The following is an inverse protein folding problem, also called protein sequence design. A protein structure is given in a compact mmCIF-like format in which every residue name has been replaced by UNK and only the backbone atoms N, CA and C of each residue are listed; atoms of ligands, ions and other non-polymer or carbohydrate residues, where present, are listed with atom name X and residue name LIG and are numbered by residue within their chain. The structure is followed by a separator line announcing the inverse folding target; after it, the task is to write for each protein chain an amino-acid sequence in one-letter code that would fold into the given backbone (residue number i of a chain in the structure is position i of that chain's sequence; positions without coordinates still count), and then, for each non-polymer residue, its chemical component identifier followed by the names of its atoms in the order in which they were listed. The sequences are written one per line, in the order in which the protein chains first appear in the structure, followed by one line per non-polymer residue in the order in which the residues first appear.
data_IF_484867399657
#
_entry.id   IF_484867399657
#
_cell.length_a   1.000
_cell.length_b   1.000
_cell.length_c   1.000
_cell.angle_alpha   90.00
_cell.angle_beta   90.00
_cell.angle_gamma   90.00
#
_symmetry.space_group_name_H-M   'P 1'
#
loop_
_entity.id
_entity.type
_entity.pdbx_description
1 polymer ?
#
# COMPACT_ATOMS: atom_id res chain seq x y z
N UNK A 1 7.95 8.16 4.00
CA UNK A 1 8.69 9.08 4.21
C UNK A 1 8.70 10.33 3.51
N UNK A 2 9.04 11.60 4.00
CA UNK A 2 8.70 12.88 3.29
C UNK A 2 10.23 12.68 2.31
N UNK A 3 10.27 14.11 1.15
CA UNK A 3 11.26 13.98 0.09
C UNK A 3 12.79 14.08 0.86
N UNK A 4 13.20 14.91 1.88
CA UNK A 4 14.38 14.74 2.85
C UNK A 4 14.59 13.47 3.51
N UNK A 5 13.88 12.76 3.89
CA UNK A 5 14.08 11.62 4.99
C UNK A 5 13.92 12.23 6.39
N UNK A 6 13.66 13.09 6.72
CA UNK A 6 13.18 13.70 7.94
C UNK A 6 12.07 13.29 8.75
N UNK A 7 11.24 12.75 8.15
CA UNK A 7 9.89 12.46 8.82
C UNK A 7 9.51 11.04 7.83
N UNK A 8 9.07 10.44 8.76
CA UNK A 8 8.38 8.87 8.49
C UNK A 8 6.73 8.74 8.98
N UNK A 9 6.25 7.74 8.42
CA UNK A 9 4.72 7.92 8.32
C UNK A 9 4.17 6.69 8.93
N UNK A 10 3.73 6.52 9.54
CA UNK A 10 3.21 5.02 10.33
C UNK A 10 1.64 5.08 10.78
N UNK A 11 1.27 4.29 9.60
CA UNK A 11 -0.57 4.12 9.68
C UNK A 11 -0.83 3.04 10.78
N UNK A 12 -1.57 3.53 11.47
CA UNK A 12 -1.90 2.23 12.91
C UNK A 12 -3.27 2.34 12.54
N UNK A 13 -3.53 0.87 13.17
CA UNK A 13 -5.17 0.69 13.19
C UNK A 13 -5.65 -0.01 14.36
N UNK A 14 -6.26 0.48 15.32
CA UNK A 14 -6.66 0.10 16.58
C UNK A 14 -8.03 -0.92 16.63
N UNK A 15 -8.31 -2.39 16.83
CA UNK A 15 -9.10 -2.63 17.14
C UNK A 15 -9.32 -2.75 18.98
N UNK A 16 -10.61 -2.12 19.19
CA UNK A 16 -10.41 -1.80 20.63
C UNK A 16 -11.68 -3.21 21.17
N UNK A 17 -12.21 -4.04 20.20
CA UNK A 17 -13.38 -4.75 20.88
C UNK A 17 -13.27 -6.22 20.18
N UNK A 18 -11.98 -6.23 19.43
CA UNK A 18 -11.92 -7.69 18.97
C UNK A 18 -12.76 -7.92 18.09
N UNK A 19 -13.70 -6.99 17.10
CA UNK A 19 -14.03 -6.83 15.69
C UNK A 19 -15.55 -7.44 16.48
N UNK A 20 -15.87 -7.80 17.43
CA UNK A 20 -17.37 -7.94 18.34
C UNK A 20 -18.46 -6.75 17.95
N UNK A 21 -18.40 -5.79 17.66
CA UNK A 21 -18.69 -5.10 17.48
C UNK A 21 -18.23 -3.79 15.88
N UNK A 22 -19.22 -4.01 14.85
CA UNK A 22 -18.73 -3.58 13.67
C UNK A 22 -18.77 -1.70 13.71
N UNK A 23 -19.72 -1.43 14.61
CA UNK A 23 -19.73 -0.12 14.87
C UNK A 23 -18.86 0.96 16.27
N UNK A 24 -18.37 0.51 16.84
CA UNK A 24 -17.99 0.92 18.37
C UNK A 24 -16.36 0.67 17.95
N UNK A 25 -15.76 2.25 17.97
CA UNK A 25 -14.46 2.21 18.70
C UNK A 25 -13.33 1.99 18.04
N UNK A 26 -13.36 1.69 16.71
CA UNK A 26 -12.15 1.73 15.89
C UNK A 26 -11.47 2.29 15.44
N UNK A 27 -10.18 2.68 15.56
CA UNK A 27 -9.61 3.82 15.70
C UNK A 27 -8.52 3.50 14.84
N UNK A 28 -8.51 4.50 13.14
CA UNK A 28 -7.25 4.41 12.50
C UNK A 28 -6.80 5.85 12.22
N UNK A 29 -5.49 5.52 12.46
CA UNK A 29 -4.79 6.86 12.15
C UNK A 29 -3.47 6.68 11.33
N UNK A 30 -2.85 7.87 11.29
CA UNK A 30 -1.41 8.06 10.86
C UNK A 30 -0.55 8.83 11.50
N UNK A 31 0.26 8.13 12.18
CA UNK A 31 1.14 8.75 13.08
C UNK A 31 2.22 9.53 12.38
N UNK A 32 3.23 10.69 12.66
CA UNK A 32 4.31 10.93 12.36
C UNK A 32 5.30 10.64 13.10
N UNK A 33 6.61 10.06 12.22
CA UNK A 33 7.88 10.35 13.60
C UNK A 33 9.16 11.05 12.73
N UNK A 34 9.42 12.06 13.60
CA UNK A 34 10.69 12.91 13.24
C UNK A 34 12.01 12.21 13.55
N UNK A 35 12.59 12.19 12.19
CA UNK A 35 14.27 11.11 11.83
C UNK A 35 15.06 12.08 12.71
N UNK A 36 15.98 12.14 13.06
CA UNK A 36 17.34 13.03 14.08
C UNK A 36 18.03 12.64 12.29
N UNK A 37 18.27 11.67 11.90
CA UNK A 37 19.00 10.72 10.92
C UNK A 37 18.28 10.62 9.69
N UNK A 38 17.87 11.17 8.61
CA UNK A 38 17.83 11.37 7.48
C UNK A 38 17.59 9.85 6.92
N UNK A 39 16.13 9.00 6.87
CA UNK A 39 15.82 7.26 6.06
C UNK A 39 16.69 6.85 7.31
N UNK A 40 16.84 6.92 8.64
CA UNK A 40 17.24 6.18 9.51
C UNK A 40 15.87 6.16 10.67
N UNK A 41 15.59 5.13 10.23
CA UNK A 41 14.20 4.66 11.05
C UNK A 41 14.36 4.09 12.62
N UNK A 42 15.69 4.09 12.78
CA UNK A 42 16.07 3.59 14.06
C UNK A 42 16.13 5.60 14.78
N UNK A 43 16.39 6.08 14.73
CA UNK A 43 16.36 7.14 15.10
C UNK A 43 15.42 8.00 14.95
N UNK A 44 14.09 7.45 14.59
CA UNK A 44 13.04 7.85 14.95
C UNK A 44 12.34 8.57 16.49
N UNK A 45 11.33 9.34 16.28
CA UNK A 45 10.94 9.36 17.51
C UNK A 45 9.18 10.61 17.32
N UNK A 46 8.51 9.92 18.25
CA UNK A 46 6.97 9.93 18.05
C UNK A 46 6.90 11.51 17.98
N UNK A 47 6.45 12.25 16.91
CA UNK A 47 6.42 13.88 16.99
C UNK A 47 5.19 14.60 17.99
N UNK A 48 3.97 13.77 18.29
CA UNK A 48 3.01 13.84 19.40
C UNK A 48 1.55 13.40 18.57
N UNK A 49 0.51 13.69 19.46
CA UNK A 49 -0.67 13.44 19.12
C UNK A 49 -1.17 14.87 18.17
N UNK A 50 -0.44 15.64 18.05
CA UNK A 50 -1.42 16.71 17.67
C UNK A 50 -0.82 16.74 16.21
N UNK A 51 0.28 15.95 15.80
CA UNK A 51 0.92 15.67 14.42
C UNK A 51 0.40 14.41 13.64
N UNK A 52 -0.74 14.33 14.00
CA UNK A 52 -1.37 13.07 13.78
C UNK A 52 -2.33 13.22 13.10
N UNK A 53 -2.74 12.38 11.50
CA UNK A 53 -4.00 11.94 11.01
C UNK A 53 -5.14 11.22 11.40
N UNK A 54 -6.20 11.61 11.73
CA UNK A 54 -7.43 10.71 12.07
C UNK A 54 -8.25 10.48 11.23
N UNK A 55 -8.42 9.06 10.91
CA UNK A 55 -9.08 8.44 9.89
C UNK A 55 -10.36 8.07 10.14
N UNK A 56 -10.95 9.37 10.16
CA UNK A 56 -12.52 9.72 10.67
C UNK A 56 -13.27 8.59 10.10
N UNK A 57 -13.99 7.50 10.90
CA UNK A 57 -14.64 6.46 10.46
C UNK A 57 -16.08 6.98 10.07
N UNK A 58 -16.55 8.81 10.27
CA UNK A 58 -17.79 9.45 9.74
C UNK A 58 -17.40 9.70 8.28
N UNK A 59 -16.81 9.40 7.56
CA UNK A 59 -16.06 9.98 6.04
C UNK A 59 -16.58 8.62 5.54
N UNK A 60 -17.12 7.47 6.31
CA UNK A 60 -16.97 6.00 5.68
C UNK A 60 -15.60 5.20 5.19
N UNK A 61 -14.68 5.51 5.93
CA UNK A 61 -13.41 4.75 5.86
C UNK A 61 -14.17 3.72 6.80
N UNK A 62 -14.03 2.78 6.12
CA UNK A 62 -13.99 1.13 6.66
C UNK A 62 -12.90 0.93 7.66
N UNK A 63 -13.52 -0.39 8.08
CA UNK A 63 -12.14 -0.55 9.69
C UNK A 63 -11.04 -0.67 9.48
N UNK A 64 -10.75 -1.46 8.28
CA UNK A 64 -9.25 -1.94 8.01
C UNK A 64 -8.78 -0.98 6.61
N UNK A 65 -7.89 0.04 6.96
CA UNK A 65 -7.34 0.29 6.05
C UNK A 65 -5.87 -0.08 5.60
N UNK A 66 -5.50 -0.21 4.22
CA UNK A 66 -4.24 -1.18 4.42
C UNK A 66 -3.34 -0.45 3.77
N UNK A 67 -3.02 0.02 2.70
CA UNK A 67 -2.44 0.64 2.30
C UNK A 67 -1.94 2.74 2.08
N UNK A 68 -0.66 2.93 2.46
CA UNK A 68 -0.54 4.57 2.89
C UNK A 68 0.21 4.96 1.50
N UNK A 69 0.16 5.91 0.28
CA UNK A 69 0.66 6.04 -0.40
C UNK A 69 0.79 7.66 -1.08
N UNK A 70 1.48 8.61 -1.01
CA UNK A 70 2.03 10.07 -0.55
C UNK A 70 1.69 10.26 -2.18
N UNK A 71 1.14 11.39 -2.64
CA UNK A 71 1.57 12.47 -4.05
C UNK A 71 3.10 12.37 -4.19
N UNK A 72 3.34 12.73 -5.45
CA UNK A 72 5.10 13.08 -5.67
C UNK A 72 5.39 14.83 -4.93
N UNK A 73 4.31 15.46 -5.04
CA UNK A 73 3.93 16.94 -4.10
C UNK A 73 4.46 16.83 -2.89
N UNK A 74 3.87 15.45 -1.86
CA UNK A 74 3.28 15.70 -0.33
C UNK A 74 2.47 16.41 -0.02
N UNK A 75 1.10 16.51 -1.01
CA UNK A 75 0.05 17.78 -0.75
C UNK A 75 -1.10 16.14 -0.58
N UNK A 76 -0.74 15.53 -0.72
CA UNK A 76 -2.32 14.59 -1.09
C UNK A 76 -1.43 13.32 -0.25
N UNK A 77 -2.10 11.96 0.55
CA UNK A 77 -1.81 10.75 0.29
C UNK A 77 -2.96 9.68 -0.11
N UNK A 78 -2.98 8.80 -0.04
CA UNK A 78 -3.89 7.60 -0.42
C UNK A 78 -4.02 6.85 -0.30
N UNK A 79 -5.18 6.22 0.53
CA UNK A 79 -5.33 4.70 1.38
C UNK A 79 -6.47 3.76 0.45
N UNK A 80 -5.61 2.63 0.94
CA UNK A 80 -6.52 1.71 -0.15
C UNK A 80 -7.32 0.85 1.39
N UNK A 81 -8.85 1.27 1.11
CA UNK A 81 -9.34 0.52 2.04
C UNK A 81 -10.73 -0.53 1.91
N UNK A 82 -10.67 -1.47 2.85
CA UNK A 82 -11.60 -2.55 2.32
C UNK A 82 -12.80 -2.74 3.30
N UNK A 83 -13.55 -1.97 2.88
CA UNK A 83 -15.25 -2.21 4.09
C UNK A 83 -15.81 -3.52 3.58
N UNK A 84 -16.22 -4.01 4.59
CA UNK A 84 -17.31 -5.26 4.56
C UNK A 84 -18.53 -5.19 5.31
N UNK A 85 -19.60 -5.27 4.36
CA UNK A 85 -21.24 -4.95 4.80
C UNK A 85 -21.62 -6.36 5.43
N UNK A 86 -22.34 -6.12 6.64
CA UNK A 86 -23.17 -6.87 6.78
C UNK A 86 -23.64 -7.62 6.32
N UNK A 87 -24.13 -7.50 5.08
CA UNK A 87 -24.44 -8.83 4.35
C UNK A 87 -23.29 -9.72 3.38
N UNK A 88 -22.04 -9.17 3.83
CA UNK A 88 -20.63 -9.83 3.50
C UNK A 88 -20.30 -9.33 2.11
N UNK A 89 -20.82 -8.39 1.77
CA UNK A 89 -19.91 -7.77 0.25
C UNK A 89 -19.20 -6.79 0.79
N UNK A 90 -18.09 -6.96 -0.02
CA UNK A 90 -16.93 -6.68 -0.29
C UNK A 90 -17.43 -4.83 -1.14
N UNK A 91 -16.75 -3.51 0.15
CA UNK A 91 -16.67 -2.47 -0.75
C UNK A 91 -15.27 -1.64 -0.46
N UNK A 92 -14.77 -1.81 -1.81
CA UNK A 92 -12.96 -1.24 -1.77
C UNK A 92 -13.24 0.22 -2.83
N UNK A 93 -12.32 1.17 -1.60
CA UNK A 93 -12.39 2.06 -2.10
C UNK A 93 -10.88 2.72 -2.08
N UNK A 94 -10.48 3.87 -3.07
CA UNK A 94 -9.23 4.20 -2.42
C UNK A 94 -9.95 5.78 -2.12
N UNK A 95 -9.16 6.44 -1.00
CA UNK A 95 -9.82 7.06 -0.19
C UNK A 95 -8.59 8.41 -0.56
N UNK A 96 -8.31 9.58 -0.61
CA UNK A 96 -7.79 10.68 -0.48
C UNK A 96 -8.16 11.75 0.09
N UNK A 97 -6.66 12.04 0.92
CA UNK A 97 -6.68 13.42 2.00
C UNK A 97 -5.77 14.42 1.58
N UNK A 98 -6.00 15.65 1.39
CA UNK A 98 -5.26 16.49 1.24
C UNK A 98 -4.58 17.42 2.04
N UNK A 99 -3.62 18.37 2.42
CA UNK A 99 -2.68 18.46 3.04
C UNK A 99 -2.43 19.77 2.83
N UNK A 100 -2.19 20.72 3.57
CA UNK A 100 -2.15 22.24 3.63
C UNK A 100 -0.89 22.78 3.19
N UNK A 101 0.22 21.82 4.13
CA UNK A 101 1.60 22.20 3.55
C UNK A 101 1.97 20.71 3.36
N UNK A 102 3.08 20.17 2.50
CA UNK A 102 3.34 19.34 1.99
C UNK A 102 4.10 18.47 3.31
N UNK A 103 3.74 17.25 3.36
CA UNK A 103 4.07 15.82 4.37
C UNK A 103 3.80 16.48 6.04
N UNK A 104 2.82 17.30 5.79
CA UNK A 104 2.59 17.80 7.55
C UNK A 104 1.00 17.34 7.06
N UNK A 105 1.02 16.07 7.90
CA UNK A 105 -0.08 15.20 8.36
C UNK A 105 -1.24 15.28 9.22
N UNK A 106 -0.59 16.89 10.23
CA UNK A 106 -1.67 17.28 11.02
C UNK A 106 -2.65 18.44 10.13
N UNK A 107 -2.44 18.62 9.33
CA UNK A 107 -3.44 19.78 8.42
C UNK A 107 -4.22 18.44 7.23
N UNK A 108 -3.88 17.31 7.73
CA UNK A 108 -5.04 16.53 6.56
C UNK A 108 -6.42 16.65 6.77
N UNK A 109 -6.91 16.73 5.61
CA UNK A 109 -8.36 16.87 5.83
C UNK A 109 -9.12 15.31 4.50
N UNK A 110 -9.97 14.42 4.77
CA UNK A 110 -10.70 14.02 3.74
C UNK A 110 -10.99 14.75 2.28
N UNK A 111 -10.83 14.89 1.08
CA UNK A 111 -11.36 15.14 0.16
C UNK A 111 -11.93 14.63 -0.61
N UNK A 112 -11.68 13.16 -0.93
CA UNK A 112 -12.57 12.31 -1.98
C UNK A 112 -12.32 10.79 -1.88
N UNK A 113 -13.30 10.01 -2.42
CA UNK A 113 -12.67 8.67 -2.32
C UNK A 113 -13.52 8.28 -3.66
N UNK A 114 -13.32 7.22 -4.65
CA UNK A 114 -13.34 5.83 -5.53
C UNK A 114 -14.85 5.82 -5.77
N UNK A 115 -15.04 5.66 -6.22
CA UNK A 115 -16.78 4.62 -6.21
C UNK A 115 -16.05 3.26 -5.78
N UNK A 116 -17.15 2.64 -5.43
CA UNK A 116 -17.00 0.97 -4.88
C UNK A 116 -16.42 0.39 -6.44
N UNK A 117 -15.07 0.28 -6.21
CA UNK A 117 -13.70 -0.64 -7.10
C UNK A 117 -14.62 -2.22 -7.64
N UNK A 118 -15.29 -2.92 -6.84
CA UNK A 118 -15.50 -3.82 -6.44
C UNK A 118 -17.29 -4.07 -7.46
N UNK A 119 -17.77 -2.96 -7.46
CA UNK A 119 -18.84 -2.92 -8.59
C UNK A 119 -18.20 -2.74 -10.01
N UNK A 120 -17.17 -2.52 -10.36
CA UNK A 120 -16.33 -2.34 -11.35
C UNK A 120 -16.59 -3.79 -11.94
N UNK A 121 -15.87 -4.82 -10.95
CA UNK A 121 -15.01 -5.88 -11.15
C UNK A 121 -16.29 -7.02 -11.40
N UNK A 122 -17.45 -6.84 -10.71
CA UNK A 122 -18.91 -7.28 -10.62
C UNK A 122 -20.02 -6.91 -11.80
N UNK A 123 -19.85 -5.87 -11.87
CA UNK A 123 -21.41 -4.85 -13.00
C UNK A 123 -20.44 -5.16 -14.41
N UNK A 124 -21.55 -5.50 -15.54
CA UNK A 124 -21.62 -5.35 -16.96
C UNK A 124 -20.47 -5.72 -17.60
N UNK A 125 -19.28 -5.88 -17.13
CA UNK A 125 -18.20 -6.40 -17.89
C UNK A 125 -17.53 -7.33 -17.29
N UNK A 126 -17.67 -8.32 -16.75
CA UNK A 126 -17.49 -9.89 -17.12
C UNK A 126 -16.62 -10.28 -18.13
N UNK A 127 -16.94 -9.55 -19.22
CA UNK A 127 -16.32 -9.73 -20.64
C UNK A 127 -14.94 -9.19 -20.81
N UNK A 128 -14.88 -7.95 -19.82
CA UNK A 128 -13.30 -7.28 -20.01
C UNK A 128 -12.45 -7.69 -19.06
N UNK A 129 -12.75 -8.43 -17.92
CA UNK A 129 -11.50 -8.47 -17.18
C UNK A 129 -10.80 -10.16 -17.77
N UNK A 130 -9.90 -10.39 -18.12
CA UNK A 130 -9.34 -11.87 -18.66
C UNK A 130 -9.57 -13.05 -17.78
N UNK A 131 -9.85 -12.59 -16.54
CA UNK A 131 -9.84 -13.48 -15.57
C UNK A 131 -10.96 -13.55 -14.38
N UNK A 132 -12.02 -13.90 -14.33
CA UNK A 132 -13.11 -14.06 -13.28
C UNK A 132 -12.80 -13.22 -12.17
N UNK A 133 -12.52 -11.93 -12.28
CA UNK A 133 -12.21 -11.01 -10.51
C UNK A 133 -13.57 -11.32 -9.68
N UNK A 134 -14.55 -12.27 -10.28
CA UNK A 134 -16.01 -12.09 -9.76
C UNK A 134 -15.79 -12.75 -8.89
N UNK A 135 -14.28 -12.88 -7.91
CA UNK A 135 -14.96 -13.82 -6.86
C UNK A 135 -15.29 -12.50 -5.57
N UNK A 136 -16.35 -12.89 -4.88
CA UNK A 136 -16.83 -12.04 -3.76
C UNK A 136 -15.92 -11.98 -2.67
N UNK A 137 -14.88 -11.94 -2.50
CA UNK A 137 -13.54 -11.98 -1.31
C UNK A 137 -12.56 -10.95 -2.59
N UNK A 138 -12.31 -10.60 -3.33
CA UNK A 138 -11.24 -9.94 -4.17
C UNK A 138 -11.20 -8.40 -3.43
N UNK A 139 -10.37 -7.90 -2.49
CA UNK A 139 -9.96 -6.64 -1.64
C UNK A 139 -9.30 -5.79 -2.17
N UNK A 140 -9.40 -4.98 -2.11
CA UNK A 140 -8.38 -3.62 -2.15
C UNK A 140 -7.32 -3.71 -1.48
N UNK A 141 -5.76 -3.88 -1.34
CA UNK A 141 -4.45 -4.05 -0.52
C UNK A 141 -3.84 -2.99 -0.56
N UNK A 142 -3.51 -2.54 -1.54
CA UNK A 142 -2.51 -1.54 -2.09
C UNK A 142 -3.35 -0.58 -3.00
N UNK A 143 -2.61 0.87 -2.79
CA UNK A 143 -2.86 1.42 -4.21
C UNK A 143 -1.04 2.24 -4.15
N UNK A 144 -0.77 2.51 -5.79
CA UNK A 144 0.08 3.47 -5.41
C UNK A 144 -0.49 4.44 -7.07
N UNK A 145 0.25 5.57 -7.25
CA UNK A 145 -0.12 6.47 -8.65
C UNK A 145 1.25 6.22 -9.11
N UNK A 146 0.97 7.15 -10.10
CA UNK A 146 2.10 7.49 -11.34
C UNK A 146 2.75 9.01 -10.84
N UNK A 147 3.58 9.23 -10.95
CA UNK A 147 4.19 10.80 -10.60
C UNK A 147 3.68 12.14 -11.32
N UNK A 148 3.09 11.58 -11.97
CA UNK A 148 2.25 12.59 -12.93
C UNK A 148 0.63 13.20 -12.34
N UNK A 149 0.29 12.52 -11.78
CA UNK A 149 -0.94 11.27 -10.90
C UNK A 149 -2.40 11.06 -12.10
N UNK A 150 -1.86 10.60 -13.42
CA UNK A 150 -2.37 10.16 -14.10
C UNK A 150 -3.28 8.79 -14.10
N UNK A 151 -2.22 8.25 -13.56
CA UNK A 151 -2.12 6.36 -13.55
C UNK A 151 -2.79 6.77 -12.30
N UNK A 152 -3.63 5.15 -11.51
CA UNK A 152 -3.72 4.98 -10.12
C UNK A 152 -3.10 3.47 -10.76
N UNK A 153 -2.76 2.52 -9.51
CA UNK A 153 -2.89 1.15 -9.43
C UNK A 153 -3.31 0.83 -8.31
N UNK A 154 -3.82 -0.24 -8.27
CA UNK A 154 -4.77 -0.76 -7.20
C UNK A 154 -4.28 -2.37 -7.23
N UNK A 155 -3.98 -2.44 -6.01
CA UNK A 155 -3.65 -4.48 -6.01
C UNK A 155 -4.87 -5.01 -5.35
N UNK A 156 -4.97 -6.22 -5.98
CA UNK A 156 -5.96 -6.75 -5.21
C UNK A 156 -5.56 -8.22 -4.56
N UNK A 157 -6.34 -8.47 -3.53
CA UNK A 157 -6.21 -9.77 -2.32
C UNK A 157 -5.83 -10.97 -3.39
N UNK A 158 -6.21 -11.29 -4.08
CA UNK A 158 -5.58 -12.49 -5.34
C UNK A 158 -4.35 -12.15 -6.04
N UNK A 159 -3.59 -11.22 -5.95
CA UNK A 159 -2.67 -11.18 -6.45
C UNK A 159 -2.55 -10.39 -8.06
N UNK A 160 -3.64 -9.44 -8.62
CA UNK A 160 -4.26 -9.03 -9.33
C UNK A 160 -3.63 -7.22 -9.45
N UNK A 161 -3.01 -5.95 -10.07
CA UNK A 161 -3.05 -5.32 -10.03
C UNK A 161 -3.69 -4.55 -11.03
N UNK A 162 -4.68 -3.91 -10.81
CA UNK A 162 -5.20 -3.18 -11.72
C UNK A 162 -5.38 -1.81 -12.08
N UNK A 163 -4.91 -1.79 -13.22
CA UNK A 163 -4.70 0.06 -14.02
C UNK A 163 -5.82 0.88 -14.71
N UNK A 164 -5.80 2.11 -13.81
CA UNK A 164 -6.83 3.03 -14.07
C UNK A 164 -5.97 4.26 -14.54
N UNK A 165 -6.52 4.79 -15.38
CA UNK A 165 -6.29 5.94 -15.86
C UNK A 165 -7.25 7.16 -14.87
N UNK A 166 -6.47 8.13 -14.80
CA UNK A 166 -7.47 9.76 -14.10
C UNK A 166 -7.18 10.46 -15.18
N UNK A 167 -8.23 10.95 -15.32
CA UNK A 167 -8.71 12.43 -16.66
C UNK A 167 -8.22 13.35 -16.20
N UNK A 168 -8.64 13.77 -14.74
CA UNK A 168 -7.84 14.66 -13.82
C UNK A 168 -6.73 14.50 -13.12
N UNK A 169 -5.55 14.71 -13.09
CA UNK A 169 -4.57 14.10 -12.32
C UNK A 169 -4.36 14.12 -10.81
N UNK A 170 -4.39 13.02 -9.92
CA UNK A 170 -4.54 13.32 -8.22
C UNK A 170 -5.99 12.93 -8.19
N UNK A 171 -6.98 12.90 -8.97
CA UNK A 171 -8.45 12.94 -9.09
C UNK A 171 -8.75 11.63 -9.00
N UNK A 172 -9.07 10.91 -7.59
CA UNK A 172 -9.63 9.29 -7.93
C UNK A 172 -10.89 9.39 -8.03
N UNK A 173 -11.45 10.54 -8.22
CA UNK A 173 -12.98 10.10 -8.87
C UNK A 173 -13.16 10.12 -10.14
N UNK A 174 -11.97 10.81 -10.76
CA UNK A 174 -11.69 10.91 -12.36
C UNK A 174 -11.41 9.72 -13.47
N UNK A 175 -11.39 8.81 -12.54
CA UNK A 175 -10.49 7.67 -12.63
C UNK A 175 -11.63 6.80 -13.85
N UNK A 176 -11.43 5.97 -14.68
CA UNK A 176 -11.68 4.65 -15.86
C UNK A 176 -10.57 3.65 -15.53
N UNK A 177 -11.01 2.34 -15.37
CA UNK A 177 -10.10 1.14 -16.26
C UNK A 177 -9.03 1.01 -17.48
N UNK A 178 -8.01 1.21 -16.97
CA UNK A 178 -7.26 0.58 -18.37
C UNK A 178 -7.47 -0.85 -18.75
N UNK A 179 -8.25 -0.75 -20.01
CA UNK A 179 -8.62 -2.47 -20.52
C UNK A 179 -7.56 -3.09 -20.78
N UNK A 180 -6.36 -2.58 -21.84
CA UNK A 180 -5.52 -3.21 -22.13
C UNK A 180 -4.35 -2.81 -20.99
N UNK A 181 -4.61 -2.68 -19.43
CA UNK A 181 -3.38 -2.77 -18.48
C UNK A 181 -3.71 -3.53 -16.96
N UNK A 182 -3.30 -3.79 -16.28
CA UNK A 182 -2.72 -4.65 -15.43
C UNK A 182 -1.91 -5.68 -15.59
N UNK A 183 -2.17 -6.50 -14.80
CA UNK A 183 -0.99 -7.53 -14.47
C UNK A 183 -1.58 -8.69 -13.48
N UNK A 184 -1.81 -10.36 -13.86
CA UNK A 184 -2.10 -11.61 -13.28
C UNK A 184 -0.69 -11.68 -12.84
N UNK A 185 -0.67 -11.30 -10.88
CA UNK A 185 0.25 -12.05 -10.31
C UNK A 185 0.00 -13.52 -9.00
N UNK A 186 -1.06 -14.04 -9.64
CA UNK A 186 -1.90 -14.43 -8.51
C UNK A 186 -0.98 -15.85 -8.82
N UNK A 187 -0.05 -15.88 -9.52
CA UNK A 187 1.02 -17.41 -9.42
C UNK A 187 2.29 -17.12 -8.69
N UNK A 188 2.57 -15.84 -8.53
CA UNK A 188 3.47 -15.29 -7.79
C UNK A 188 3.79 -14.58 -6.64
N UNK A 189 2.26 -14.69 -6.38
CA UNK A 189 1.78 -13.51 -5.20
C UNK A 189 1.51 -14.31 -4.11
N UNK A 190 1.30 -14.73 -2.46
CA UNK A 190 0.33 -15.39 -2.28
C UNK A 190 -0.20 -14.05 -0.40
N UNK A 191 -1.19 -13.64 -0.36
CA UNK A 191 -1.62 -12.54 0.21
C UNK A 191 -0.89 -11.32 0.18
N UNK A 192 -1.03 -11.35 -1.31
CA UNK A 192 -0.27 -9.61 -1.00
C UNK A 192 -1.28 -8.26 -0.46
N UNK A 193 -0.10 -7.69 -0.14
CA UNK A 193 -0.66 -6.62 1.30
C UNK A 193 0.04 -5.04 0.74
N UNK A 194 0.96 -4.71 0.35
CA UNK A 194 1.54 -3.84 -0.23
C UNK A 194 1.97 -3.56 -1.72
N UNK A 195 1.86 -2.10 -2.41
CA UNK A 195 2.16 -2.25 -3.87
C UNK A 195 3.20 -1.24 -3.66
N UNK A 196 4.49 -0.89 -3.88
CA UNK A 196 5.43 0.30 -4.49
C UNK A 196 5.95 0.59 -5.62
N UNK A 197 6.54 1.39 -5.95
CA UNK A 197 6.85 1.52 -7.61
C UNK A 197 8.31 2.36 -7.12
N UNK A 198 9.31 1.84 -7.68
CA UNK A 198 10.47 2.70 -7.67
C UNK A 198 10.20 4.15 -8.34
N UNK A 199 11.51 4.89 -8.05
CA UNK A 199 11.06 6.54 -8.55
C UNK A 199 10.87 6.83 -10.07
N UNK A 200 11.47 5.67 -10.90
CA UNK A 200 11.32 6.33 -12.62
C UNK A 200 10.00 5.63 -13.07
N UNK A 201 9.61 4.30 -12.30
CA UNK A 201 8.05 4.05 -12.60
C UNK A 201 8.56 2.19 -13.26
N UNK A 202 9.50 2.32 -13.60
CA UNK A 202 10.01 0.68 -14.44
C UNK A 202 10.13 -0.37 -13.37
N UNK A 203 9.73 -0.35 -12.21
CA UNK A 203 9.91 -1.61 -11.40
C UNK A 203 8.70 -1.54 -10.38
N UNK A 204 8.07 -2.60 -10.14
CA UNK A 204 7.13 -2.45 -9.15
C UNK A 204 7.54 -3.84 -7.96
N UNK A 205 7.32 -3.92 -6.88
CA UNK A 205 7.41 -4.36 -5.92
C UNK A 205 5.96 -4.93 -4.78
N UNK A 206 6.28 -5.89 -4.77
CA UNK A 206 4.55 -6.35 -3.72
C UNK A 206 5.29 -7.20 -3.10
N UNK A 207 4.44 -6.76 -1.68
CA UNK A 207 4.74 -7.34 -0.16
C UNK A 207 3.89 -8.69 0.07
N UNK A 208 4.31 -9.46 0.33
CA UNK A 208 3.44 -10.75 0.65
C UNK A 208 3.18 -11.28 1.77
N UNK A 209 1.61 -11.33 2.47
CA UNK A 209 2.31 -11.78 3.74
C UNK A 209 2.66 -13.18 3.69
N UNK A 210 2.17 -14.02 3.00
CA UNK A 210 2.88 -15.82 2.80
C UNK A 210 1.78 -16.53 3.32
N UNK A 211 1.95 -17.91 2.98
CA UNK A 211 1.55 -18.70 3.24
C UNK A 211 1.92 -19.47 4.76
N UNK A 212 1.51 -19.90 5.96
CA UNK A 212 2.18 -20.46 7.45
C UNK A 212 3.38 -19.48 7.43
N UNK A 213 3.44 -18.12 7.63
CA UNK A 213 4.02 -17.13 7.95
C UNK A 213 5.60 -17.31 7.46
N UNK A 214 5.69 -17.43 6.09
CA UNK A 214 6.49 -17.40 5.06
C UNK A 214 6.65 -16.00 3.89
N UNK A 215 6.58 -14.81 4.85
CA UNK A 215 6.23 -13.77 3.79
C UNK A 215 7.53 -13.57 3.02
N UNK A 216 7.19 -12.67 1.72
CA UNK A 216 7.98 -12.17 0.64
C UNK A 216 7.87 -11.05 -0.03
N UNK A 217 8.94 -10.45 -0.69
CA UNK A 217 8.74 -9.29 -2.10
C UNK A 217 8.89 -9.59 -3.08
N UNK A 218 7.91 -9.95 -4.17
CA UNK A 218 8.03 -10.13 -5.73
C UNK A 218 8.11 -8.88 -6.23
N UNK A 219 9.56 -9.13 -7.40
CA UNK A 219 10.07 -7.96 -8.19
C UNK A 219 9.34 -8.04 -9.54
N UNK A 220 8.86 -6.85 -9.91
CA UNK A 220 8.57 -6.90 -11.27
C UNK A 220 9.35 -5.70 -12.14
N UNK A 221 9.35 -5.71 -13.27
CA UNK A 221 10.00 -5.23 -14.09
C UNK A 221 9.13 -4.95 -15.28
N UNK A 222 8.99 -3.46 -15.46
CA UNK A 222 8.32 -3.06 -16.83
C UNK A 222 8.83 -2.50 -18.29
N UNK A 223 8.04 -3.14 -18.98
CA UNK A 223 8.50 -2.65 -20.47
C UNK A 223 8.73 -1.17 -20.39
N UNK A 224 8.31 -0.41 -20.00
CA UNK A 224 7.44 1.04 -20.15
C UNK A 224 7.27 1.67 -18.44
N UNK A 225 7.60 3.28 -18.22
CA UNK A 225 7.65 3.34 -16.80
C UNK A 225 6.02 3.46 -16.87
N UNK A 226 5.34 3.11 -15.60
CA UNK A 226 4.06 2.89 -15.32
C UNK A 226 3.23 2.26 -16.51
N UNK A 227 3.42 1.51 -16.70
CA UNK A 227 2.24 0.68 -18.08
C UNK A 227 2.91 -0.87 -17.25
N UNK A 228 1.53 -0.89 -17.00
CA UNK A 228 1.70 -2.70 -16.76
C UNK A 228 0.63 -3.70 -17.65
N UNK A 229 0.74 -3.10 -18.75
CA UNK A 229 0.86 -3.88 -20.04
C UNK A 229 1.61 -4.67 -20.68
N UNK A 230 2.89 -4.62 -19.94
CA UNK A 230 4.18 -5.43 -20.38
C UNK A 230 4.87 -5.60 -19.32
N UNK A 231 4.86 -6.78 -18.79
CA UNK A 231 6.17 -6.72 -17.61
C UNK A 231 6.88 -8.12 -18.03
N UNK A 232 7.55 -8.59 -16.68
CA UNK A 232 8.47 -9.03 -16.32
C UNK A 232 8.63 -9.29 -15.21
N UNK A 233 8.48 -11.03 -14.40
CA UNK A 233 8.22 -11.18 -13.26
C UNK A 233 10.18 -11.03 -13.03
N UNK A 234 10.57 -10.63 -12.29
CA UNK A 234 12.31 -10.83 -12.18
C UNK A 234 12.71 -11.89 -10.98
N UNK A 235 12.23 -11.90 -10.26
CA UNK A 235 11.94 -12.54 -9.30
C UNK A 235 11.04 -12.83 -7.72
N UNK A 236 11.18 -13.38 -6.84
CA UNK A 236 11.11 -12.96 -4.99
C UNK A 236 12.11 -13.26 -4.29
N UNK A 237 12.20 -12.50 -2.97
CA UNK A 237 12.83 -12.83 -1.86
C UNK A 237 11.56 -13.09 -0.61
N UNK A 238 11.96 -14.67 -0.23
CA UNK A 238 11.83 -15.03 0.81
C UNK A 238 12.23 -14.45 1.90
N UNK A 239 11.44 -14.10 3.17
CA UNK A 239 12.04 -14.04 4.56
C UNK A 239 11.79 -15.24 5.44
N UNK A 240 12.63 -15.80 5.64
CA UNK A 240 12.34 -17.01 6.24
C UNK A 240 12.85 -16.87 7.97
N UNK A 241 11.69 -17.35 8.30
CA UNK A 241 11.98 -16.90 9.82
C UNK A 241 13.41 -17.41 10.83
N UNK A 242 14.34 -18.09 10.08
CA UNK A 242 15.40 -18.54 10.75
C UNK A 242 16.77 -17.72 10.83
N UNK A 243 16.38 -16.35 10.17
CA UNK A 243 17.50 -15.43 9.91
C UNK A 243 17.52 -13.92 10.36
N UNK A 244 15.45 -13.72 10.24
CA UNK A 244 15.56 -12.68 11.02
C UNK A 244 14.08 -13.24 12.20
N UNK A 245 14.36 -13.78 12.68
CA UNK A 245 14.01 -14.07 13.89
C UNK A 245 12.41 -13.68 14.53
N UNK A 246 11.87 -12.44 13.74
CA UNK A 246 10.50 -12.16 14.16
C UNK A 246 9.49 -11.38 13.07
N UNK A 247 10.58 -11.76 11.53
CA UNK A 247 9.20 -11.14 10.69
C UNK A 247 8.63 -12.21 9.77
N UNK A 248 7.18 -11.89 10.32
CA UNK A 248 5.86 -13.29 10.35
C UNK A 248 4.81 -12.73 9.00
N UNK A 249 4.42 -11.66 9.32
CA UNK A 249 3.60 -10.96 8.28
C UNK A 249 4.12 -9.48 7.46
N UNK A 250 4.19 -9.43 6.67
CA UNK A 250 4.72 -8.23 5.73
C UNK A 250 3.78 -7.64 5.61
N UNK A 251 3.21 -6.02 5.79
CA UNK A 251 1.98 -5.21 5.90
C UNK A 251 2.16 -4.15 4.63
N UNK A 252 3.43 -3.56 5.01
CA UNK A 252 4.39 -2.60 3.76
C UNK A 252 5.16 -2.77 3.59
N UNK A 253 5.60 -2.00 2.71
CA UNK A 253 7.43 -1.47 2.15
C UNK A 253 7.25 -0.22 1.56
N UNK A 254 8.14 0.25 1.64
CA UNK A 254 8.53 1.45 1.18
C UNK A 254 10.26 1.23 0.35
N UNK A 255 10.70 2.37 0.64
CA UNK A 255 12.13 2.98 -0.02
C UNK A 255 12.77 4.09 0.10
N UNK A 256 13.63 4.25 0.74
CA UNK A 256 14.44 5.71 0.74
C UNK A 256 14.28 6.40 -0.84
N UNK A 257 15.02 7.83 -1.00
CA UNK A 257 14.59 7.99 -1.89
C UNK A 257 16.08 7.35 -3.39
N UNK A 258 16.50 7.34 -2.57
CA UNK A 258 18.33 6.52 -3.67
C UNK A 258 17.52 5.67 -4.04
N UNK A 259 16.34 4.68 -3.52
CA UNK A 259 16.29 2.86 -3.31
C UNK A 259 17.55 2.68 -3.00
N UNK A 260 18.74 2.41 -2.02
CA UNK A 260 19.36 1.86 -1.18
C UNK A 260 18.94 1.35 -0.28
N UNK A 261 17.65 1.81 0.13
CA UNK A 261 17.48 1.22 2.02
C UNK A 261 15.85 0.89 1.54
N UNK A 262 15.53 -0.24 1.61
CA UNK A 262 14.04 -0.50 2.08
C UNK A 262 13.63 -1.38 2.91
N UNK A 263 12.37 -0.49 3.41
CA UNK A 263 11.79 -0.43 4.96
C UNK A 263 10.97 -1.46 4.63
N UNK A 264 10.18 -2.59 5.43
CA UNK A 264 9.55 -3.49 5.82
C UNK A 264 8.80 -3.11 6.85
N UNK A 265 7.46 -3.12 7.01
CA UNK A 265 6.72 -3.01 8.27
C UNK A 265 5.58 -4.47 8.43
N UNK A 266 6.43 -5.14 9.26
CA UNK A 266 5.54 -6.16 10.47
C UNK A 266 5.14 -6.20 11.15
N UNK A 267 3.45 -6.64 11.11
CA UNK A 267 2.58 -6.67 11.94
C UNK A 267 2.92 -8.30 12.40
N UNK A 268 3.14 -8.43 13.98
CA UNK A 268 3.16 -9.76 14.82
C UNK A 268 2.02 -9.63 15.70
N UNK A 269 1.25 -10.30 14.93
CA UNK A 269 -0.41 -10.32 15.93
C UNK A 269 -0.10 -11.94 16.71
N UNK A 270 0.75 -12.08 17.45
CA UNK A 270 1.46 -13.26 18.05
C UNK A 270 1.32 -12.91 19.44
N UNK A 271 0.01 -13.06 20.24
CA UNK A 271 -0.96 -12.58 21.65
C UNK A 271 0.02 -12.73 22.85
N UNK A 272 1.37 -13.48 22.47
CA UNK A 272 2.24 -13.53 23.71
C UNK A 272 3.44 -12.26 23.12
N UNK A 273 3.83 -12.03 21.72
CA UNK A 273 5.00 -10.59 21.83
C UNK A 273 4.44 -10.08 20.25
N UNK A 274 3.53 -8.73 20.86
CA UNK A 274 3.13 -7.98 20.17
C UNK A 274 3.92 -6.99 19.55
N UNK A 275 4.63 -7.17 19.26
CA UNK A 275 5.50 -5.90 18.53
C UNK A 275 5.60 -5.87 16.97
N UNK A 276 4.70 -4.80 16.96
CA UNK A 276 5.27 -4.37 15.42
C UNK A 276 6.63 -3.51 14.94
N UNK A 277 6.92 -4.40 14.04
CA UNK A 277 8.29 -3.49 13.81
C UNK A 277 8.48 -2.88 11.85
N UNK A 278 9.49 -2.16 12.39
CA UNK A 278 10.01 -1.58 11.03
C UNK A 278 11.11 -2.02 10.72
N UNK A 279 11.55 -3.01 9.82
CA UNK A 279 12.82 -3.68 9.50
C UNK A 279 13.26 -2.48 8.12
N UNK A 280 14.39 -2.43 8.16
CA UNK A 280 15.13 -1.50 7.31
C UNK A 280 16.37 -2.60 6.90
N UNK A 281 16.60 -2.36 5.89
CA UNK A 281 17.13 -3.67 4.53
C UNK A 281 18.49 -2.28 3.53
N UNK A 282 19.62 -3.08 3.71
CA UNK A 282 20.68 -2.07 2.64
C UNK A 282 20.83 -2.86 1.51
N UNK A 283 20.21 -2.08 0.61
CA UNK A 283 20.57 -2.73 -1.00
C UNK A 283 21.55 -2.63 -1.21
N UNK A 284 22.32 -3.28 -2.39
CA UNK A 284 23.72 -3.87 -3.01
C UNK A 284 23.29 -2.46 -3.97
N UNK A 285 22.57 -2.38 -4.98
CA UNK A 285 21.48 -1.71 -5.99
C UNK A 285 20.69 -0.92 -5.79
N UNK A 286 20.39 0.26 -6.16
CA UNK A 286 19.06 1.19 -5.97
C UNK A 286 17.59 -0.09 -6.46
N UNK A 287 16.92 -0.12 -5.75
CA UNK A 287 15.33 -0.46 -5.71
C UNK A 287 15.93 -2.44 -6.86
N UNK A 288 16.76 -3.15 -6.27
CA UNK A 288 17.17 -4.09 -6.88
C UNK A 288 17.07 -5.20 -5.15
N UNK A 289 16.14 -5.58 -4.94
CA UNK A 289 15.61 -6.70 -3.80
C UNK A 289 16.31 -8.31 -4.30
N UNK A 290 16.91 -8.22 -5.22
CA UNK A 290 17.58 -9.53 -5.92
C UNK A 290 18.77 -9.74 -5.81
N UNK A 291 19.64 -8.68 -5.23
CA UNK A 291 21.01 -8.77 -5.16
C UNK A 291 21.70 -9.32 -7.03
N UNK A 292 21.71 -8.24 -7.84
CA UNK A 292 22.34 -8.36 -9.11
C UNK A 292 23.66 -7.71 -9.42
N UNK A 293 24.19 -7.47 -10.56
CA UNK A 293 24.89 -6.07 -11.02
C UNK A 293 24.34 -5.05 -11.42
N UNK A 294 24.58 -3.91 -10.31
CA UNK A 294 23.92 -2.69 -10.53
C UNK A 294 24.65 -2.41 -11.92
N UNK A 295 23.14 -1.86 -12.82
CA UNK A 295 23.39 -1.79 -14.14
C UNK A 295 24.29 -0.33 -14.15
#
# INVERSE_FOLDING_TARGET
FNDDGTKMFVRFFRDEDGGADPDTEDFSYIDEYNLSIPFDASSGTYAGDDERCELDHSTGIGHQPFDLNFSSDGMKFYIANRDVLANGQDRNFIYRFDLTVPYDISTCSFAQRTRNIGNFINGSRAGDSPNALGSKNNRTQGVSLSNDGKKMFVLMSYGHVLEYNLSTAFDVTSFSLNVNGGMDLSSNTSNPQSIEFNADGTRIFIANHGPANNPSITQVSLNSPFDTSSFTVDGRVDFNNSTLGTLRQIRTLTFSNSGLIMYVGNDDSNSSHPVDKIFEFNLECPFDILGGNCP
#
